data_IF_210681323380
#
_entry.id   IF_210681323380
#
_cell.length_a   1.000
_cell.length_b   1.000
_cell.length_c   1.000
_cell.angle_alpha   90.00
_cell.angle_beta   90.00
_cell.angle_gamma   90.00
#
_symmetry.space_group_name_H-M   'P 1'
#
loop_
_entity.id
_entity.type
_entity.pdbx_description
1 polymer ?
#
# COMPACT_ATOMS: atom_id res chain seq x y z
N UNK A 1 11.63 19.76 -18.56
CA UNK A 1 11.88 19.13 -17.41
C UNK A 1 10.78 18.73 -17.27
N UNK A 2 10.83 16.85 -17.34
CA UNK A 2 9.50 16.11 -17.40
C UNK A 2 8.84 16.46 -16.05
N UNK A 3 7.64 16.92 -16.00
CA UNK A 3 6.87 17.32 -14.34
C UNK A 3 6.01 16.14 -13.98
N UNK A 4 7.37 15.39 -13.33
CA UNK A 4 6.93 13.95 -12.99
C UNK A 4 6.09 13.83 -11.62
N UNK A 5 4.73 13.52 -11.23
CA UNK A 5 3.79 13.64 -10.08
C UNK A 5 3.86 12.08 -9.66
N UNK A 6 3.94 12.17 -8.34
CA UNK A 6 3.68 11.08 -7.91
C UNK A 6 2.57 10.87 -7.05
N UNK A 7 0.58 10.20 -7.53
CA UNK A 7 -0.12 9.78 -6.72
C UNK A 7 0.01 8.71 -5.90
N UNK A 8 -0.94 8.53 -5.12
CA UNK A 8 -0.81 7.41 -3.89
C UNK A 8 -2.52 6.93 -3.40
N UNK A 9 -3.10 6.29 -4.18
CA UNK A 9 -4.42 5.63 -4.13
C UNK A 9 -4.62 4.86 -2.81
N UNK A 10 -5.60 4.71 -1.89
CA UNK A 10 -5.72 3.43 -0.92
C UNK A 10 -6.82 3.04 -1.53
N UNK A 11 -6.14 1.34 -1.51
CA UNK A 11 -7.38 0.69 -2.13
C UNK A 11 -7.73 -0.46 -1.25
N UNK A 12 -8.26 -1.59 -1.76
CA UNK A 12 -9.09 -2.38 -1.68
C UNK A 12 -8.06 -3.22 -0.14
N UNK A 13 -8.82 -4.07 0.67
CA UNK A 13 -8.03 -5.34 1.40
C UNK A 13 -6.77 -6.31 0.89
N UNK A 14 -5.63 -6.26 1.57
CA UNK A 14 -4.48 -7.25 0.83
C UNK A 14 -5.09 -8.58 1.42
N UNK A 15 -5.48 -8.68 2.24
CA UNK A 15 -5.46 -10.25 2.82
C UNK A 15 -6.35 -10.50 2.95
N UNK A 16 -7.13 -11.76 3.02
CA UNK A 16 -7.96 -12.53 3.18
C UNK A 16 -8.09 -12.85 4.90
N UNK A 17 -9.25 -12.94 5.75
CA UNK A 17 -9.33 -13.29 6.94
C UNK A 17 -8.50 -14.10 7.66
N UNK A 18 -8.25 -15.45 6.36
CA UNK A 18 -7.45 -16.74 7.21
C UNK A 18 -6.22 -16.23 6.95
N UNK A 19 -5.82 -15.11 6.09
CA UNK A 19 -4.07 -14.97 5.87
C UNK A 19 -3.83 -13.85 6.86
N UNK A 20 -4.89 -12.84 7.03
CA UNK A 20 -4.76 -11.84 8.35
C UNK A 20 -4.88 -12.72 9.68
N UNK A 21 -5.55 -13.58 10.17
CA UNK A 21 -5.39 -13.84 11.46
C UNK A 21 -4.05 -15.22 11.47
N UNK A 22 -3.91 -15.90 10.57
CA UNK A 22 -2.39 -16.30 10.56
C UNK A 22 -1.24 -15.60 10.75
N UNK A 23 -1.44 -14.65 9.84
CA UNK A 23 -0.18 -13.25 10.14
C UNK A 23 -0.41 -12.92 11.72
N UNK A 24 -1.30 -12.23 12.16
CA UNK A 24 -1.37 -11.60 13.22
C UNK A 24 -1.00 -12.68 14.76
N UNK A 25 -1.43 -14.10 14.50
CA UNK A 25 -0.63 -15.24 15.43
C UNK A 25 0.57 -15.12 15.50
N UNK A 26 1.28 -14.82 13.84
CA UNK A 26 2.77 -14.74 13.97
C UNK A 26 3.39 -13.31 15.00
N UNK A 27 2.65 -12.62 14.46
CA UNK A 27 3.45 -11.28 15.46
C UNK A 27 3.12 -11.13 16.99
N UNK A 28 1.58 -11.83 16.94
CA UNK A 28 1.49 -11.89 18.72
C UNK A 28 2.57 -12.90 19.14
N UNK A 29 2.93 -13.87 18.82
CA UNK A 29 4.56 -14.24 19.40
C UNK A 29 5.55 -13.41 19.34
N UNK A 30 5.44 -12.40 18.93
CA UNK A 30 7.03 -10.95 18.87
C UNK A 30 6.44 -10.34 19.77
N UNK A 31 4.90 -9.77 20.09
CA UNK A 31 4.61 -8.44 21.09
C UNK A 31 2.87 -9.08 20.86
N UNK A 32 2.82 -9.89 22.35
CA UNK A 32 1.62 -9.77 22.76
C UNK A 32 0.66 -8.54 22.57
N UNK A 33 1.07 -7.81 22.49
CA UNK A 33 0.33 -5.94 23.20
C UNK A 33 -0.69 -6.14 21.62
N UNK A 34 -0.37 -6.61 20.59
CA UNK A 34 -0.56 -6.79 19.18
C UNK A 34 -2.15 -7.20 19.18
N UNK A 35 -3.01 -6.48 19.15
CA UNK A 35 -4.45 -7.14 19.41
C UNK A 35 -5.29 -7.11 17.90
N UNK A 36 -4.69 -6.38 17.05
CA UNK A 36 -5.52 -6.32 15.91
C UNK A 36 -4.61 -5.90 14.52
N UNK A 37 -4.72 -6.56 13.20
CA UNK A 37 -3.86 -6.78 12.33
C UNK A 37 -4.68 -6.23 10.89
N UNK A 38 -4.69 -4.76 10.74
CA UNK A 38 -5.37 -4.94 8.71
C UNK A 38 -4.34 -4.85 8.15
N UNK A 39 -4.74 -5.16 6.63
CA UNK A 39 -3.93 -5.10 5.46
C UNK A 39 -4.95 -4.02 4.55
N UNK A 40 -4.20 -3.48 3.47
CA UNK A 40 -4.85 -3.07 2.11
C UNK A 40 -3.44 -3.07 1.03
N UNK A 41 -3.81 -2.61 -0.28
CA UNK A 41 -3.55 -2.80 -1.19
C UNK A 41 -3.24 -0.84 -0.86
N UNK A 42 -1.84 -0.17 -1.74
CA UNK A 42 -1.77 1.12 -1.73
C UNK A 42 -1.02 1.61 -2.72
N UNK A 43 -1.44 1.78 -3.67
CA UNK A 43 -1.26 2.07 -5.54
C UNK A 43 -0.11 3.50 -5.42
N UNK A 44 0.96 3.44 -6.02
CA UNK A 44 1.78 4.29 -6.34
C UNK A 44 1.89 4.86 -8.10
N UNK A 45 1.16 5.75 -8.29
CA UNK A 45 1.16 5.96 -9.98
C UNK A 45 1.73 7.24 -10.41
N UNK A 46 2.76 6.88 -10.99
CA UNK A 46 3.85 7.97 -11.60
C UNK A 46 2.96 8.77 -12.37
N UNK A 47 3.06 9.83 -12.88
CA UNK A 47 1.87 10.47 -13.89
C UNK A 47 2.99 11.67 -14.52
N UNK A 48 3.04 12.06 -15.75
CA UNK A 48 3.31 13.35 -16.79
C UNK A 48 2.39 14.17 -16.25
N UNK A 49 2.99 15.60 -16.10
CA UNK A 49 1.92 16.33 -15.46
C UNK A 49 0.71 16.08 -14.35
N UNK A 50 -0.30 16.51 -14.71
CA UNK A 50 -1.63 16.51 -13.85
C UNK A 50 -2.59 15.79 -14.60
N UNK A 51 -3.66 14.93 -13.93
CA UNK A 51 -4.64 14.36 -14.74
C UNK A 51 -5.81 15.22 -14.64
N UNK A 52 -6.40 15.13 -15.46
CA UNK A 52 -8.07 15.59 -15.76
C UNK A 52 -8.89 15.21 -14.49
N UNK A 53 -10.28 15.45 -14.25
CA UNK A 53 -10.88 14.77 -13.08
C UNK A 53 -11.39 13.66 -13.66
N UNK A 54 -11.57 13.56 -15.34
CA UNK A 54 -11.90 12.64 -16.22
C UNK A 54 -11.09 11.34 -16.01
N UNK A 55 -10.11 11.35 -16.09
CA UNK A 55 -8.46 10.32 -16.51
C UNK A 55 -8.30 10.25 -15.08
N UNK A 56 -8.80 11.05 -13.98
CA UNK A 56 -8.56 10.62 -12.18
C UNK A 56 -9.31 9.68 -12.10
N UNK A 57 -10.79 9.86 -11.92
CA UNK A 57 -11.95 9.05 -11.88
C UNK A 57 -11.78 7.59 -12.72
N UNK A 58 -11.33 8.00 -14.07
CA UNK A 58 -11.09 6.33 -14.76
C UNK A 58 -10.07 5.28 -14.02
N UNK A 59 -8.74 6.31 -13.47
CA UNK A 59 -7.72 5.74 -12.96
C UNK A 59 -8.19 4.89 -11.72
N UNK A 60 -9.33 5.79 -10.76
CA UNK A 60 -9.83 5.09 -9.57
C UNK A 60 -10.10 3.83 -9.88
N UNK A 61 -11.69 4.14 -11.12
CA UNK A 61 -12.47 2.85 -10.58
C UNK A 61 -11.24 1.67 -11.81
N UNK A 62 -10.71 1.60 -12.38
CA UNK A 62 -9.66 0.49 -12.52
C UNK A 62 -8.67 0.22 -11.63
N UNK A 63 -8.42 0.70 -10.45
CA UNK A 63 -7.73 0.20 -9.28
C UNK A 63 -8.41 0.42 -8.12
N UNK A 64 -9.93 0.09 -8.34
CA UNK A 64 -10.42 -0.23 -7.36
C UNK A 64 -11.26 -1.51 -7.56
N UNK A 65 -10.52 -2.19 -7.02
CA UNK A 65 -10.89 -4.35 -7.49
C UNK A 65 -10.65 -4.43 -5.65
N UNK A 66 -11.27 -5.55 -5.83
CA UNK A 66 -11.76 -6.51 -4.37
C UNK A 66 -12.43 -5.82 -3.54
N UNK A 67 -12.10 -6.90 -1.86
CA UNK A 67 -12.80 -6.47 -0.84
C UNK A 67 -12.63 -5.05 0.01
N UNK A 68 -13.34 -3.89 0.30
CA UNK A 68 -12.98 -2.84 1.09
C UNK A 68 -12.48 -2.90 2.27
N UNK A 69 -11.49 -2.40 2.17
CA UNK A 69 -10.52 -2.30 3.23
C UNK A 69 -11.15 -1.36 4.50
N UNK A 70 -10.75 -2.09 5.31
CA UNK A 70 -10.93 -1.40 6.58
C UNK A 70 -10.20 -0.33 7.52
N UNK A 71 -10.55 0.92 7.32
CA UNK A 71 -9.44 2.09 7.89
C UNK A 71 -9.99 2.19 9.76
N UNK A 72 -9.13 1.59 10.25
CA UNK A 72 -9.01 2.20 11.57
C UNK A 72 -8.20 2.95 12.36
N UNK A 73 -8.20 3.61 13.26
CA UNK A 73 -7.37 4.29 13.62
C UNK A 73 -6.19 3.57 14.19
N UNK A 74 -4.53 3.31 13.40
CA UNK A 74 -3.64 2.55 13.82
C UNK A 74 -2.82 3.22 14.51
N UNK A 75 -2.05 2.19 15.70
CA UNK A 75 -1.22 2.42 16.41
C UNK A 75 0.22 2.67 15.65
N UNK A 76 0.60 1.67 14.96
CA UNK A 76 1.95 1.43 14.14
C UNK A 76 1.39 0.84 12.70
N UNK A 77 2.18 1.24 12.07
CA UNK A 77 1.87 1.02 10.36
C UNK A 77 3.53 0.51 9.51
N UNK A 78 3.30 -0.70 8.82
CA UNK A 78 4.23 -1.01 7.94
C UNK A 78 3.70 -0.98 6.35
N UNK A 79 4.72 -0.40 5.72
CA UNK A 79 4.80 -0.32 4.00
C UNK A 79 5.59 -1.57 3.48
N UNK A 80 5.14 -2.62 2.67
CA UNK A 80 5.77 -3.29 2.30
C UNK A 80 5.80 -2.88 0.61
N UNK A 81 6.80 -2.60 -0.10
CA UNK A 81 6.87 -1.99 -1.14
C UNK A 81 7.66 -2.83 -1.69
N UNK A 82 7.63 -3.47 -3.40
CA UNK A 82 8.63 -3.74 -4.14
C UNK A 82 10.17 -2.94 -4.16
N UNK A 83 10.70 -3.53 -4.39
CA UNK A 83 12.35 -3.35 -4.06
C UNK A 83 12.74 -1.40 -5.58
N UNK A 84 13.21 -0.73 -4.87
CA UNK A 84 13.56 -0.07 -5.35
C UNK A 84 14.21 -0.53 -6.97
N UNK A 85 13.86 -0.03 -8.28
CA UNK A 85 14.98 -0.42 -9.46
C UNK A 85 14.62 -1.48 -9.88
N UNK A 86 13.29 -2.32 -9.59
CA UNK A 86 13.08 -3.40 -10.08
C UNK A 86 11.07 -3.03 -10.49
N UNK A 87 10.92 -3.51 -11.90
CA UNK A 87 9.71 -3.34 -11.92
C UNK A 87 8.80 -4.74 -11.95
N UNK A 88 7.46 -4.99 -11.01
CA UNK A 88 7.05 -6.17 -10.61
C UNK A 88 6.10 -6.92 -11.66
N UNK A 89 5.87 -8.17 -12.21
CA UNK A 89 5.07 -8.29 -12.92
C UNK A 89 3.46 -7.86 -13.02
N UNK A 90 3.04 -7.52 -11.96
CA UNK A 90 1.65 -6.93 -11.46
C UNK A 90 1.86 -5.44 -12.07
N UNK A 91 3.04 -4.79 -12.10
CA UNK A 91 3.17 -3.20 -12.47
C UNK A 91 3.04 -2.94 -13.78
N UNK A 92 3.81 -4.15 -14.32
CA UNK A 92 4.03 -4.03 -16.36
C UNK A 92 2.36 -4.22 -16.55
N UNK A 93 1.64 -5.38 -16.28
CA UNK A 93 -0.06 -5.28 -16.32
C UNK A 93 -0.71 -4.16 -16.37
N UNK A 94 -0.96 -3.87 -14.85
CA UNK A 94 -1.22 -2.93 -14.35
C UNK A 94 -0.78 -1.07 -15.55
N UNK A 95 0.10 -1.22 -15.41
CA UNK A 95 0.57 -0.19 -16.80
C UNK A 95 -0.08 -0.22 -17.81
N UNK A 96 0.11 -1.27 -18.36
CA UNK A 96 -0.66 -1.77 -20.12
C UNK A 96 -2.19 -1.70 -19.72
N UNK A 97 -2.98 -2.03 -18.52
CA UNK A 97 -4.24 -1.91 -18.75
C UNK A 97 -4.38 -0.60 -18.87
N UNK A 98 -4.11 0.35 -17.70
CA UNK A 98 -4.10 1.98 -17.65
C UNK A 98 -3.96 2.56 -18.91
N UNK A 99 -2.94 2.33 -19.52
CA UNK A 99 -2.70 2.80 -20.79
C UNK A 99 -4.16 2.22 -21.93
N UNK A 100 -4.24 0.96 -21.89
CA UNK A 100 -5.28 0.28 -23.14
C UNK A 100 -6.53 1.24 -22.60
N UNK A 101 -6.99 1.64 -21.86
CA UNK A 101 -8.19 2.42 -21.27
C UNK A 101 -7.68 4.27 -21.65
N UNK A 102 -6.78 4.40 -22.17
CA UNK A 102 -5.97 5.70 -22.64
C UNK A 102 -5.55 7.19 -21.53
N UNK A 103 -5.47 6.09 -20.64
CA UNK A 103 -4.41 6.96 -19.84
C UNK A 103 -2.81 6.79 -19.99
N UNK A 104 -2.67 7.50 -21.01
CA UNK A 104 -1.68 7.74 -21.58
C UNK A 104 -0.63 8.12 -20.90
N UNK A 105 -0.72 9.29 -19.88
CA UNK A 105 0.09 10.39 -19.38
C UNK A 105 0.53 9.77 -17.37
N UNK A 106 0.02 7.98 -17.41
CA UNK A 106 0.18 7.38 -16.47
C UNK A 106 1.61 6.92 -16.91
N UNK A 107 2.34 7.11 -16.06
CA UNK A 107 3.61 6.36 -16.38
C UNK A 107 3.96 4.65 -16.25
N UNK A 108 3.79 4.64 -14.60
CA UNK A 108 3.72 3.36 -13.92
C UNK A 108 3.10 3.39 -12.60
N UNK A 109 2.27 2.55 -13.18
CA UNK A 109 1.47 2.10 -11.82
C UNK A 109 1.97 1.40 -10.40
N UNK A 110 2.57 1.14 -9.36
CA UNK A 110 3.18 0.30 -9.00
C UNK A 110 2.06 -0.09 -7.61
N UNK A 111 2.22 -1.12 -6.61
CA UNK A 111 1.37 -1.88 -5.73
C UNK A 111 2.24 -2.20 -4.67
N UNK A 112 1.76 -1.34 -3.42
CA UNK A 112 2.37 -1.96 -2.01
C UNK A 112 1.63 -2.53 -1.04
N UNK A 113 1.92 -2.68 -0.53
CA UNK A 113 0.74 -3.51 0.95
C UNK A 113 1.02 -2.68 2.10
N UNK A 114 -0.03 -1.77 2.74
CA UNK A 114 0.48 -1.15 3.88
C UNK A 114 -0.28 -2.13 4.84
N UNK A 115 0.15 -2.21 6.46
CA UNK A 115 0.05 -2.98 7.43
C UNK A 115 -0.44 -2.21 8.83
N UNK A 116 -1.76 -2.35 8.98
CA UNK A 116 -2.15 -1.42 10.41
C UNK A 116 -1.95 -2.68 11.79
N UNK A 117 -1.45 -2.31 12.24
CA UNK A 117 -1.22 -2.81 13.68
C UNK A 117 -1.83 -2.01 14.70
N UNK A 118 -2.67 -2.64 15.50
CA UNK A 118 -3.22 -1.79 16.87
C UNK A 118 -2.99 -2.45 18.39
N UNK A 119 -2.61 -1.91 19.25
CA UNK A 119 -1.31 -1.76 20.12
C UNK A 119 -2.57 -1.56 21.40
N UNK A 120 -2.72 -2.63 22.26
CA UNK A 120 -3.32 -2.42 23.51
C UNK A 120 -2.89 -1.22 24.61
N UNK A 121 -4.16 -0.29 24.62
CA UNK A 121 -3.63 0.85 25.32
C UNK A 121 -2.73 1.76 24.31
N UNK A 122 -1.90 1.85 25.80
CA UNK A 122 -1.23 2.69 24.87
C UNK A 122 0.59 2.51 24.89
N UNK A 123 0.43 1.02 24.62
CA UNK A 123 1.83 0.09 24.43
C UNK A 123 2.34 1.02 22.35
N UNK A 124 3.85 0.67 23.22
CA UNK A 124 4.79 1.03 21.87
C UNK A 124 5.45 -0.15 21.81
N UNK A 125 5.44 -0.43 19.99
CA UNK A 125 6.52 -1.04 20.10
C UNK A 125 7.81 -0.65 20.08
N UNK A 126 8.82 -2.28 21.05
CA UNK A 126 9.64 -1.39 20.77
C UNK A 126 11.03 -1.25 19.23
N UNK A 127 11.94 -1.18 19.37
CA UNK A 127 12.77 -1.04 18.25
C UNK A 127 12.98 -2.58 17.44
N UNK A 128 13.52 -3.52 18.49
CA UNK A 128 14.03 -4.96 18.19
C UNK A 128 11.92 -5.55 17.51
N UNK A 129 11.30 -5.72 18.55
CA UNK A 129 9.75 -6.27 17.80
C UNK A 129 9.62 -5.56 16.36
N UNK A 130 10.05 -4.37 16.36
CA UNK A 130 9.44 -3.83 14.83
C UNK A 130 10.29 -4.22 13.84
N UNK A 131 11.76 -4.52 14.15
CA UNK A 131 12.52 -4.84 13.33
C UNK A 131 11.39 -6.69 12.82
N UNK A 132 11.78 -7.70 13.79
CA UNK A 132 10.76 -9.03 13.92
C UNK A 132 9.91 -8.90 13.41
N UNK A 133 8.69 -8.01 13.56
CA UNK A 133 7.45 -7.83 12.70
C UNK A 133 7.93 -7.62 10.89
N UNK A 134 8.37 -6.51 11.05
CA UNK A 134 8.80 -6.43 9.58
C UNK A 134 9.30 -7.29 8.86
N UNK A 135 10.42 -8.22 9.41
CA UNK A 135 11.13 -9.23 8.92
C UNK A 135 10.00 -10.80 8.52
N UNK A 136 8.54 -10.86 9.73
CA UNK A 136 7.79 -11.50 9.23
C UNK A 136 6.74 -10.74 8.24
N UNK A 137 6.38 -9.64 8.19
CA UNK A 137 5.71 -8.93 7.20
C UNK A 137 6.34 -8.63 5.94
N UNK A 138 7.50 -9.26 5.75
CA UNK A 138 8.46 -8.89 4.67
C UNK A 138 7.97 -10.81 3.83
N UNK A 139 7.32 -11.24 2.81
CA UNK A 139 6.91 -12.58 2.54
C UNK A 139 8.60 -13.22 2.04
N UNK A 140 8.79 -13.77 2.74
CA UNK A 140 9.80 -14.89 2.56
C UNK A 140 9.67 -15.76 1.48
N UNK A 141 8.54 -15.68 0.85
CA UNK A 141 8.52 -16.80 -0.47
C UNK A 141 9.20 -16.95 -1.84
N UNK A 142 10.17 -15.74 -1.17
CA UNK A 142 11.37 -15.24 -2.65
C UNK A 142 12.64 -15.74 -2.36
N UNK A 143 12.60 -16.84 -1.46
CA UNK A 143 14.02 -17.14 -1.21
C UNK A 143 14.33 -18.38 -1.70
N UNK A 144 13.90 -18.63 -2.90
CA UNK A 144 14.79 -19.70 -3.45
C UNK A 144 16.53 -18.42 -4.43
N UNK A 145 17.44 -19.53 -4.26
CA UNK A 145 18.62 -18.58 -5.00
C UNK A 145 18.19 -18.20 -6.15
N UNK A 146 18.23 -16.69 -6.38
CA UNK A 146 17.39 -16.03 -7.96
C UNK A 146 16.47 -15.47 -8.10
N UNK A 147 15.95 -15.01 -7.11
CA UNK A 147 14.33 -14.74 -6.82
C UNK A 147 15.12 -13.08 -6.25
N UNK A 148 15.20 -12.25 -7.15
CA UNK A 148 15.46 -10.90 -6.87
C UNK A 148 14.14 -9.95 -6.15
N UNK A 149 13.14 -10.63 -6.22
CA UNK A 149 11.82 -9.67 -5.85
C UNK A 149 11.86 -9.53 -4.66
N UNK A 150 13.10 -9.05 -3.99
CA UNK A 150 13.21 -8.16 -2.18
C UNK A 150 11.91 -6.88 -2.61
N UNK A 151 11.08 -7.01 -1.41
CA UNK A 151 10.32 -6.02 -0.79
C UNK A 151 10.88 -5.32 0.21
N UNK A 152 10.71 -3.66 0.40
CA UNK A 152 11.30 -3.30 1.36
C UNK A 152 10.11 -2.57 2.52
N UNK A 153 10.67 -3.36 3.58
CA UNK A 153 9.07 -2.76 4.74
C UNK A 153 9.75 -1.63 5.14
N UNK A 154 9.36 -0.55 4.66
CA UNK A 154 9.89 0.62 5.89
C UNK A 154 8.59 1.72 6.11
N UNK A 155 8.65 2.07 7.87
CA UNK A 155 7.70 3.02 8.16
C UNK A 155 7.28 3.68 7.42
N UNK A 156 5.83 3.82 7.52
CA UNK A 156 5.02 4.79 7.13
C UNK A 156 4.94 6.15 8.02
N UNK A 157 5.76 7.37 7.49
CA UNK A 157 5.52 8.38 8.66
C UNK A 157 4.02 9.07 8.04
N UNK A 158 3.28 8.98 9.17
CA UNK A 158 2.22 10.05 8.95
C UNK A 158 2.37 11.66 8.05
N UNK A 159 1.94 11.71 6.47
CA UNK A 159 2.65 12.29 6.14
C UNK A 159 1.32 13.11 5.15
N UNK A 160 0.67 14.03 5.64
CA UNK A 160 -0.64 14.60 5.00
C UNK A 160 -1.01 14.75 3.64
N UNK A 161 -1.42 14.11 3.35
CA UNK A 161 -1.60 13.30 1.69
C UNK A 161 -2.23 14.52 1.24
N UNK A 162 -1.81 14.65 -0.49
CA UNK A 162 -2.49 15.50 -1.61
C UNK A 162 -3.69 15.16 -1.81
N UNK A 163 -4.08 13.82 -1.37
CA UNK A 163 -4.94 13.03 -1.90
C UNK A 163 -6.60 13.61 -1.17
N UNK A 164 -5.69 14.08 0.66
CA UNK A 164 -6.99 14.66 1.17
C UNK A 164 -7.73 16.17 0.38
N UNK A 165 -6.65 16.63 -0.30
CA UNK A 165 -6.75 17.64 -1.18
C UNK A 165 -8.11 18.06 -2.10
N UNK A 166 -8.09 16.33 -3.12
CA UNK A 166 -9.15 15.89 -4.12
C UNK A 166 -10.13 15.63 -3.02
N UNK A 167 -10.15 14.63 -2.31
CA UNK A 167 -11.80 14.53 -1.42
C UNK A 167 -12.48 15.33 -0.90
N UNK A 168 -11.69 16.68 -0.54
CA UNK A 168 -12.34 17.74 0.31
C UNK A 168 -12.72 18.73 -0.81
N UNK A 169 -12.61 18.85 -1.92
CA UNK A 169 -12.96 19.48 -2.99
C UNK A 169 -14.67 18.68 -3.35
N UNK A 170 -14.89 17.03 -3.64
CA UNK A 170 -15.78 16.61 -3.67
C UNK A 170 -17.09 16.82 -2.56
N UNK A 171 -16.76 17.36 -1.45
CA UNK A 171 -17.54 17.42 -0.76
C UNK A 171 -17.97 18.62 -0.36
N UNK A 172 -17.64 19.59 -0.65
CA UNK A 172 -18.02 20.84 -1.34
C UNK A 172 -18.48 21.15 -2.08
N UNK A 173 -19.12 20.07 -3.16
CA UNK A 173 -19.48 19.97 -4.40
C UNK A 173 -21.29 19.36 -4.69
N UNK A 174 -21.50 18.85 -3.42
CA UNK A 174 -22.82 18.07 -3.61
C UNK A 174 -23.40 18.77 -2.48
#
# INVERSE_FOLDING_TARGET
>A
MSNTTQLRLDASRALSDFRTERLLKKIQKICPEVVTLNSRYIHFVNVDGALSSEEFHTLESILDYGEEAIVTASTERFMAIPRLGTISPWASKATDIVHNCGLKKVLRVERGTCYELILKGNAVLKPEEREAIAAVLHDRKCREPGCESGHRVCRCKRQGHAVDRYRRTRQRSA
#
